data_IF_747267349238
#
_entry.id   IF_747267349238
#
_cell.length_a   1.000
_cell.length_b   1.000
_cell.length_c   1.000
_cell.angle_alpha   90.00
_cell.angle_beta   90.00
_cell.angle_gamma   90.00
#
_symmetry.space_group_name_H-M   'P 1'
#
loop_
_entity.id
_entity.type
_entity.pdbx_description
1 polymer ?
#
# COMPACT_ATOMS: atom_id res chain seq x y z
N UNK A 1 20.15 34.99 -1.48
CA UNK A 1 18.60 34.30 -1.62
C UNK A 1 18.41 33.31 0.00
N UNK A 2 17.87 33.16 0.48
CA UNK A 2 17.49 31.80 1.21
C UNK A 2 16.90 31.12 0.85
N UNK A 3 17.07 29.86 0.77
CA UNK A 3 16.14 28.66 -0.22
C UNK A 3 14.68 29.33 0.25
N UNK A 4 13.76 29.26 -0.68
CA UNK A 4 12.58 29.35 -0.13
C UNK A 4 12.33 27.99 0.22
N UNK A 5 11.17 28.16 1.34
CA UNK A 5 10.73 27.58 2.35
C UNK A 5 9.81 26.35 1.57
N UNK A 6 10.35 24.88 1.13
CA UNK A 6 9.29 24.51 -0.27
C UNK A 6 9.06 23.55 0.64
N UNK A 7 6.90 24.15 0.57
CA UNK A 7 6.36 23.00 1.72
C UNK A 7 6.57 21.33 1.12
N UNK A 8 6.91 20.62 2.00
CA UNK A 8 6.93 19.21 1.92
C UNK A 8 5.73 18.71 1.31
N UNK A 9 5.23 17.18 0.19
CA UNK A 9 3.95 17.49 0.27
C UNK A 9 3.25 16.56 0.81
N UNK A 10 2.08 16.89 1.58
CA UNK A 10 1.56 16.05 2.23
C UNK A 10 1.26 14.69 1.64
N UNK A 11 1.25 13.72 3.02
CA UNK A 11 0.81 12.41 2.75
C UNK A 11 -0.34 11.83 3.80
N UNK A 12 -0.93 10.82 2.79
CA UNK A 12 -2.14 10.03 2.92
C UNK A 12 -1.68 8.71 2.78
N UNK A 13 -1.50 8.33 4.50
CA UNK A 13 -0.93 6.60 4.27
C UNK A 13 -2.33 5.40 4.13
N UNK A 14 -2.97 5.20 3.31
CA UNK A 14 -4.49 4.22 3.07
C UNK A 14 -3.90 2.94 3.39
N UNK A 15 -3.76 1.89 4.57
CA UNK A 15 -3.93 0.76 5.03
C UNK A 15 -4.87 -0.14 4.97
N UNK A 16 -4.83 -0.87 3.89
CA UNK A 16 -5.88 -1.91 3.83
C UNK A 16 -5.55 -3.25 4.88
N UNK A 17 -6.72 -3.41 5.65
CA UNK A 17 -6.65 -4.62 6.60
C UNK A 17 -8.30 -5.41 6.56
N UNK A 18 -7.65 -6.66 6.59
CA UNK A 18 -8.44 -7.39 7.37
C UNK A 18 -8.09 -8.52 8.25
N UNK A 19 -9.21 -8.96 8.99
CA UNK A 19 -8.72 -9.88 10.34
C UNK A 19 -6.96 -9.83 10.70
N UNK A 20 -6.31 -8.92 10.35
CA UNK A 20 -4.97 -8.69 11.09
C UNK A 20 -4.35 -7.97 11.90
N UNK A 21 -5.26 -7.84 12.37
CA UNK A 21 -4.61 -7.16 14.18
C UNK A 21 -3.16 -7.02 14.18
N UNK A 22 -2.66 -7.95 14.47
CA UNK A 22 -1.34 -8.29 14.70
C UNK A 22 -0.16 -8.05 14.06
N UNK A 23 -0.28 -8.13 12.70
CA UNK A 23 -0.02 -7.36 11.49
C UNK A 23 0.00 -5.64 12.04
N UNK A 24 -1.23 -5.42 11.39
CA UNK A 24 -1.55 -4.09 12.03
C UNK A 24 -1.18 -3.33 12.80
N UNK A 25 -0.46 -3.73 13.82
CA UNK A 25 -0.61 -3.09 15.04
C UNK A 25 1.29 -3.21 14.96
N UNK A 26 1.88 -3.75 14.48
CA UNK A 26 3.35 -3.75 14.22
C UNK A 26 3.41 -2.61 12.61
N UNK A 27 2.94 -2.46 11.92
CA UNK A 27 2.33 -1.53 10.45
C UNK A 27 2.50 0.08 11.56
N UNK A 28 1.77 0.19 11.98
CA UNK A 28 1.09 1.51 12.91
C UNK A 28 2.02 1.57 13.55
N UNK A 29 2.47 0.72 14.41
CA UNK A 29 4.18 0.86 15.37
C UNK A 29 4.93 1.62 14.38
N UNK A 30 5.64 0.95 13.23
CA UNK A 30 6.83 1.46 12.49
C UNK A 30 6.08 2.75 11.70
N UNK A 31 4.81 3.08 11.20
CA UNK A 31 4.40 4.60 11.09
C UNK A 31 4.47 5.41 12.27
N UNK A 32 4.53 4.92 12.82
CA UNK A 32 4.59 6.07 14.12
C UNK A 32 5.56 6.63 14.11
N UNK A 33 7.24 5.75 13.27
CA UNK A 33 8.33 6.39 13.93
C UNK A 33 9.09 6.57 12.40
N UNK A 34 7.76 7.18 11.37
CA UNK A 34 8.50 8.08 9.94
C UNK A 34 9.79 8.77 10.43
N UNK A 35 10.55 8.85 9.80
CA UNK A 35 11.45 10.34 9.65
C UNK A 35 11.05 10.96 8.52
N UNK A 36 9.87 11.52 8.81
CA UNK A 36 9.39 12.70 7.71
C UNK A 36 8.94 13.95 8.21
N UNK A 37 9.36 15.04 7.92
CA UNK A 37 8.69 16.72 8.21
C UNK A 37 7.05 16.84 7.98
N UNK A 38 6.74 16.67 7.00
CA UNK A 38 5.85 16.89 6.15
C UNK A 38 4.86 16.67 7.10
N UNK A 39 3.33 17.41 6.53
CA UNK A 39 2.21 16.89 7.35
C UNK A 39 1.94 15.55 6.33
N UNK A 40 1.26 14.36 7.34
CA UNK A 40 0.50 13.19 7.33
C UNK A 40 -0.41 12.60 7.71
N UNK A 41 -0.79 11.72 7.75
CA UNK A 41 -2.17 10.95 8.11
C UNK A 41 -2.70 9.46 7.72
N UNK A 42 -2.52 8.71 8.71
CA UNK A 42 -3.01 7.13 8.25
C UNK A 42 -4.59 7.08 8.72
N UNK A 43 -5.07 6.46 7.00
CA UNK A 43 -6.46 5.77 7.49
C UNK A 43 -6.18 4.77 7.16
N UNK A 44 -6.88 3.79 8.21
CA UNK A 44 -7.10 2.09 8.33
C UNK A 44 -8.51 1.71 7.35
N UNK A 45 -8.09 1.30 6.28
CA UNK A 45 -9.57 1.08 5.46
C UNK A 45 -9.80 -0.46 6.11
N UNK A 46 -10.58 -0.87 6.84
CA UNK A 46 -10.89 -2.04 7.31
C UNK A 46 -12.19 -2.81 6.61
N UNK A 47 -11.51 -3.98 6.03
CA UNK A 47 -12.79 -4.60 4.74
C UNK A 47 -13.40 -5.15 5.93
N UNK A 48 -14.17 -4.94 7.30
CA UNK A 48 -15.45 -5.67 8.09
C UNK A 48 -14.69 -6.67 8.91
N UNK A 49 -13.11 -6.06 9.61
CA UNK A 49 -12.33 -7.08 10.61
C UNK A 49 -13.70 -7.49 11.44
N UNK A 50 -13.07 -8.73 12.16
CA UNK A 50 -13.85 -9.01 13.66
C UNK A 50 -13.29 -9.33 14.77
N UNK A 51 -11.67 -9.89 14.26
CA UNK A 51 -10.88 -9.47 15.03
C UNK A 51 -10.60 -8.59 16.26
N UNK A 52 -9.34 -8.22 16.90
CA UNK A 52 -9.07 -7.28 18.06
C UNK A 52 -8.53 -5.99 17.07
N UNK A 53 -9.06 -5.93 15.65
CA UNK A 53 -8.10 -4.89 15.10
C UNK A 53 -8.96 -3.49 15.35
N UNK A 54 -9.97 -2.71 16.29
CA UNK A 54 -10.71 -2.24 16.52
C UNK A 54 -9.64 -1.27 17.52
N UNK A 55 -9.15 -2.54 18.61
CA UNK A 55 -8.36 -2.27 20.20
C UNK A 55 -6.93 -1.91 19.43
N UNK A 56 -6.57 -2.47 18.75
CA UNK A 56 -5.28 -2.42 17.94
C UNK A 56 -5.15 -0.49 17.39
N UNK A 57 -6.28 -0.47 16.67
CA UNK A 57 -6.41 0.81 16.68
C UNK A 57 -6.64 2.20 17.34
N UNK A 58 -7.46 1.61 18.69
CA UNK A 58 -7.65 2.85 19.79
C UNK A 58 -6.32 2.52 20.75
N UNK A 59 -5.53 1.70 20.59
CA UNK A 59 -3.99 1.57 21.51
C UNK A 59 -3.33 2.72 20.88
N UNK A 60 -3.00 2.42 19.14
CA UNK A 60 -2.07 3.00 18.52
C UNK A 60 -2.21 4.65 18.15
N UNK A 61 -3.28 5.13 18.71
CA UNK A 61 -4.24 6.16 18.69
C UNK A 61 -3.80 6.93 19.69
N UNK A 62 -3.81 6.74 21.28
CA UNK A 62 -3.24 6.59 22.56
C UNK A 62 -2.01 6.83 22.50
N UNK A 63 -1.37 6.36 22.41
CA UNK A 63 0.06 5.69 21.90
C UNK A 63 1.02 7.13 21.59
N UNK A 64 0.36 7.58 20.19
CA UNK A 64 1.09 8.45 19.58
C UNK A 64 0.15 9.61 19.42
N UNK A 65 0.49 10.21 20.07
CA UNK A 65 -0.14 12.04 19.65
C UNK A 65 0.57 12.17 18.60
N UNK A 66 1.12 12.02 17.83
CA UNK A 66 1.82 12.41 15.98
C UNK A 66 0.87 12.10 15.18
N UNK A 67 0.35 10.59 15.68
CA UNK A 67 -0.50 9.88 14.65
C UNK A 67 -1.29 10.73 14.27
N UNK A 68 -2.10 11.39 13.44
CA UNK A 68 -3.58 11.33 12.54
C UNK A 68 -3.84 10.06 12.26
N UNK A 69 -4.38 9.50 12.83
CA UNK A 69 -5.26 7.94 12.61
C UNK A 69 -6.52 7.51 12.36
N UNK A 70 -7.37 8.09 11.42
CA UNK A 70 -8.55 7.56 10.75
C UNK A 70 -8.71 6.22 10.35
N UNK A 71 -10.60 5.76 11.11
CA UNK A 71 -10.87 4.57 10.62
C UNK A 71 -12.02 4.17 9.69
N UNK A 72 -11.63 3.54 8.67
CA UNK A 72 -13.27 3.44 7.82
C UNK A 72 -13.28 2.03 7.57
N UNK A 73 -14.42 1.51 7.94
CA UNK A 73 -14.79 0.12 7.75
C UNK A 73 -16.24 0.12 7.14
N UNK A 74 -16.42 -1.24 6.51
CA UNK A 74 -17.74 -1.66 6.10
C UNK A 74 -18.45 -2.70 7.00
N UNK A 75 -19.46 -3.23 6.90
CA UNK A 75 -19.96 -4.96 7.06
C UNK A 75 -18.86 -5.74 5.87
N UNK A 76 -18.10 -6.91 6.51
CA UNK A 76 -17.97 -7.25 5.42
C UNK A 76 -18.67 -7.89 4.82
N UNK A 77 -18.78 -8.01 3.09
CA UNK A 77 -19.39 -8.19 2.10
C UNK A 77 -18.58 -9.13 0.97
N UNK A 78 -17.87 -10.17 1.39
CA UNK A 78 -16.85 -10.27 0.39
C UNK A 78 -16.08 -9.90 0.54
N UNK A 79 -14.83 -10.07 -0.50
CA UNK A 79 -13.18 -9.95 -0.23
C UNK A 79 -13.52 -8.08 -1.56
N UNK A 80 -13.74 -7.31 -0.64
CA UNK A 80 -13.80 -6.04 -1.34
C UNK A 80 -12.71 -4.65 -0.64
N UNK A 81 -11.92 -5.43 -0.74
CA UNK A 81 -10.58 -5.04 -0.88
C UNK A 81 -10.42 -3.43 -2.19
N UNK A 82 -10.98 -3.45 -2.99
CA UNK A 82 -10.94 -2.19 -3.70
C UNK A 82 -12.00 -0.81 -3.64
N UNK A 83 -12.98 -1.52 -2.97
CA UNK A 83 -13.89 -0.39 -1.94
C UNK A 83 -13.26 -0.07 -0.85
N UNK A 84 -13.00 -0.57 -0.46
CA UNK A 84 -12.34 0.11 1.06
C UNK A 84 -11.10 1.03 0.66
N UNK A 85 -10.51 0.48 -0.12
CA UNK A 85 -9.28 1.53 -0.61
C UNK A 85 -9.87 2.92 -0.90
N UNK A 86 -10.84 3.23 -1.54
CA UNK A 86 -11.55 3.78 -2.13
C UNK A 86 -12.10 4.47 -1.08
N UNK A 87 -13.06 3.92 -0.39
CA UNK A 87 -13.38 4.75 1.20
C UNK A 87 -12.58 4.82 2.03
N UNK A 88 -11.30 4.93 2.04
CA UNK A 88 -10.29 5.36 2.91
C UNK A 88 -9.65 6.67 2.05
N UNK A 89 -9.90 6.66 0.53
CA UNK A 89 -9.24 7.54 -0.19
C UNK A 89 -10.15 8.82 -0.37
N UNK A 90 -11.13 9.06 0.03
CA UNK A 90 -12.54 9.43 0.19
C UNK A 90 -12.20 10.56 1.35
N UNK A 91 -11.64 10.36 2.45
CA UNK A 91 -11.20 10.43 3.98
C UNK A 91 -9.80 10.93 3.46
N UNK A 92 -8.74 10.93 2.21
CA UNK A 92 -7.45 11.02 2.26
C UNK A 92 -7.24 12.77 2.03
N UNK A 93 -6.76 13.38 2.87
CA UNK A 93 -6.26 14.83 2.14
C UNK A 93 -4.82 14.73 1.83
N UNK A 94 -3.84 14.12 1.50
CA UNK A 94 -2.68 14.14 1.20
C UNK A 94 -2.28 14.67 -0.05
N UNK A 95 -1.07 15.30 -0.76
CA UNK A 95 -1.07 15.46 -2.01
C UNK A 95 -0.70 14.00 -2.71
N UNK A 96 -0.31 13.07 -1.57
CA UNK A 96 0.18 11.39 -2.28
C UNK A 96 -0.53 11.02 -1.27
N UNK A 97 -1.74 9.43 -1.67
CA UNK A 97 -2.07 8.40 -1.58
C UNK A 97 -1.01 7.54 -1.70
N UNK A 98 -0.37 7.39 -0.36
CA UNK A 98 0.43 5.84 -0.10
C UNK A 98 -0.64 4.58 0.27
N UNK A 99 -0.53 3.76 -0.81
CA UNK A 99 -1.60 2.70 -0.25
C UNK A 99 -0.21 1.26 0.07
N UNK A 100 -0.78 0.70 0.99
CA UNK A 100 -0.32 -0.20 1.77
C UNK A 100 -0.91 -1.44 2.46
N UNK A 101 -0.39 -2.60 2.80
CA UNK A 101 -1.42 -3.80 3.06
C UNK A 101 -0.81 -3.59 4.71
N UNK A 102 -1.68 -4.30 5.49
CA UNK A 102 -1.13 -4.07 6.87
C UNK A 102 0.07 -4.98 7.18
N UNK A 103 0.53 -5.52 6.03
CA UNK A 103 1.97 -7.42 6.64
C UNK A 103 2.51 -6.23 6.17
N UNK A 104 2.43 -5.56 5.51
CA UNK A 104 3.67 -4.85 4.53
C UNK A 104 4.42 -3.49 5.57
N UNK A 105 5.48 -3.60 6.47
CA UNK A 105 5.85 -3.13 7.62
C UNK A 105 6.91 -2.11 6.89
N UNK A 106 6.36 -0.56 6.83
CA UNK A 106 7.45 0.29 6.28
C UNK A 106 8.70 0.89 6.65
N UNK A 107 9.85 0.80 5.59
CA UNK A 107 11.13 1.25 6.44
C UNK A 107 10.63 2.86 6.67
N UNK A 108 11.70 3.02 7.90
CA UNK A 108 11.60 4.57 8.76
C UNK A 108 11.83 5.23 7.70
N UNK A 109 12.44 5.49 6.57
CA UNK A 109 12.31 6.65 5.34
C UNK A 109 11.04 6.37 4.06
N UNK A 110 10.41 5.76 4.63
CA UNK A 110 9.39 5.23 3.62
C UNK A 110 8.78 6.50 2.97
N UNK A 111 7.99 7.31 4.27
CA UNK A 111 7.59 8.62 3.19
C UNK A 111 8.32 9.61 3.30
N UNK A 112 9.66 10.29 3.75
CA UNK A 112 10.44 11.17 3.27
C UNK A 112 10.93 10.42 1.94
N UNK A 113 10.92 9.22 1.58
CA UNK A 113 11.43 8.77 0.06
C UNK A 113 10.40 9.07 -1.11
N UNK A 114 9.01 8.75 -0.24
CA UNK A 114 7.89 9.13 -1.64
C UNK A 114 7.90 10.82 -1.43
N UNK A 115 7.68 11.77 -0.64
CA UNK A 115 8.10 13.42 -0.93
C UNK A 115 9.37 13.95 -1.42
N UNK A 116 10.66 13.11 -1.20
CA UNK A 116 11.48 13.43 -2.18
C UNK A 116 11.73 13.57 -3.47
N UNK A 117 10.97 12.40 -4.03
CA UNK A 117 10.65 12.10 -5.22
C UNK A 117 9.47 12.64 -5.93
N UNK A 118 8.54 13.59 -5.14
CA UNK A 118 7.43 14.26 -5.80
C UNK A 118 7.19 14.37 -7.07
N UNK A 119 6.92 13.92 -7.82
CA UNK A 119 6.37 15.17 -9.46
C UNK A 119 5.20 15.41 -9.76
N UNK A 120 4.76 16.58 -10.07
CA UNK A 120 3.50 16.30 -10.17
C UNK A 120 3.14 15.76 -11.61
N UNK A 121 1.58 15.05 -11.63
CA UNK A 121 1.26 14.00 -12.96
C UNK A 121 1.86 12.75 -12.24
N UNK A 122 1.97 12.08 -11.02
CA UNK A 122 3.00 10.84 -11.03
C UNK A 122 2.10 9.70 -9.96
N UNK A 123 2.74 8.64 -10.69
CA UNK A 123 2.57 7.43 -10.14
C UNK A 123 3.77 6.57 -9.50
N UNK A 124 3.94 5.91 -8.21
CA UNK A 124 5.30 5.67 -7.41
C UNK A 124 5.04 4.36 -7.85
N UNK A 125 6.30 3.38 -7.81
CA UNK A 125 6.26 1.83 -8.09
C UNK A 125 7.18 1.78 -6.26
N UNK A 126 6.79 1.13 -5.57
CA UNK A 126 7.52 1.15 -4.40
C UNK A 126 7.89 -0.67 -4.62
N UNK A 127 8.66 -1.09 -3.46
CA UNK A 127 9.28 -2.13 -3.39
C UNK A 127 8.99 -2.81 -1.97
N UNK A 128 8.73 -3.91 -2.27
CA UNK A 128 8.13 -4.78 -1.37
C UNK A 128 8.93 -5.94 -1.48
N UNK A 129 9.79 -6.22 -0.14
CA UNK A 129 10.46 -6.87 0.33
C UNK A 129 10.23 -8.18 1.98
N UNK A 130 9.87 -9.36 1.02
CA UNK A 130 9.37 -10.39 1.81
C UNK A 130 10.05 -11.01 3.33
N UNK A 131 9.84 -11.03 4.00
CA UNK A 131 10.77 -11.41 5.23
C UNK A 131 10.50 -13.18 5.03
N UNK A 132 11.85 -14.07 5.96
CA UNK A 132 10.71 -15.12 6.01
C UNK A 132 10.07 -15.55 7.47
N UNK A 133 9.70 -16.27 7.50
CA UNK A 133 8.68 -17.57 8.71
C UNK A 133 9.29 -16.85 9.71
N UNK A 134 10.50 -17.27 10.30
CA UNK A 134 11.25 -17.48 11.50
C UNK A 134 11.37 -16.09 12.23
N UNK A 135 11.44 -15.04 11.35
CA UNK A 135 11.68 -13.49 11.66
C UNK A 135 10.59 -12.89 11.71
N UNK A 136 9.50 -13.56 11.05
CA UNK A 136 7.82 -12.82 10.85
C UNK A 136 6.99 -13.23 12.27
N UNK A 137 7.12 -14.24 12.62
CA UNK A 137 6.44 -15.52 13.85
C UNK A 137 7.57 -14.70 14.97
N UNK A 138 8.42 -14.20 15.31
CA UNK A 138 9.46 -13.44 16.29
C UNK A 138 8.52 -12.00 16.61
N UNK A 139 8.18 -11.70 15.50
CA UNK A 139 8.16 -10.22 15.83
C UNK A 139 6.47 -10.25 16.29
N UNK A 140 5.39 -10.90 15.54
CA UNK A 140 4.28 -10.96 15.67
C UNK A 140 3.70 -11.83 17.35
N UNK A 141 4.89 -13.04 17.80
CA UNK A 141 4.43 -13.22 19.32
C UNK A 141 4.65 -12.30 20.46
N UNK A 142 5.58 -10.56 20.01
CA UNK A 142 6.02 -10.42 21.18
C UNK A 142 4.99 -8.85 20.78
N UNK A 143 3.50 -9.57 21.85
CA UNK A 143 2.79 -8.56 21.60
C UNK A 143 3.25 -6.95 22.36
N UNK A 144 3.67 -7.44 23.79
CA UNK A 144 3.74 -6.67 24.76
C UNK A 144 4.85 -5.49 24.47
N UNK A 145 6.34 -5.99 23.50
CA UNK A 145 7.61 -6.26 23.85
C UNK A 145 7.96 -5.57 22.08
N UNK A 146 7.41 -4.78 21.44
CA UNK A 146 7.48 -4.79 20.18
C UNK A 146 8.41 -3.83 19.79
N UNK A 147 9.85 -3.62 19.66
CA UNK A 147 11.13 -3.04 19.76
C UNK A 147 11.14 -3.04 18.13
N UNK A 148 10.92 -1.12 17.69
CA UNK A 148 11.10 -1.08 16.17
C UNK A 148 12.51 -1.46 15.97
N UNK A 149 13.51 -1.02 16.72
CA UNK A 149 14.85 -0.91 16.77
C UNK A 149 15.69 -2.42 16.64
N UNK A 150 15.17 -3.20 17.54
CA UNK A 150 15.84 -4.89 16.83
C UNK A 150 14.66 -5.49 15.71
N UNK A 151 13.19 -4.84 15.61
CA UNK A 151 13.28 -5.55 14.42
C UNK A 151 13.97 -4.78 13.36
N UNK A 152 14.20 -3.63 12.70
CA UNK A 152 14.83 -3.24 11.89
C UNK A 152 16.39 -3.48 11.99
N UNK A 153 16.87 -4.52 13.19
CA UNK A 153 18.21 -4.64 13.07
C UNK A 153 18.09 -6.05 12.33
N UNK A 154 17.30 -6.86 12.50
CA UNK A 154 16.81 -8.22 11.71
C UNK A 154 15.99 -7.61 10.46
N UNK A 155 15.68 -7.15 9.80
CA UNK A 155 14.31 -6.55 8.96
C UNK A 155 15.93 -6.44 7.81
N UNK A 156 16.56 -5.68 8.39
CA UNK A 156 17.93 -5.23 7.47
C UNK A 156 18.65 -6.37 6.92
N UNK A 157 18.82 -7.66 7.49
CA UNK A 157 19.71 -8.51 7.05
C UNK A 157 19.39 -9.74 6.04
N UNK A 158 20.03 -10.06 5.31
CA UNK A 158 19.66 -10.52 4.03
C UNK A 158 19.29 -11.72 4.51
N UNK A 159 19.92 -12.29 5.31
CA UNK A 159 19.31 -13.89 5.95
C UNK A 159 18.11 -14.01 6.34
N UNK A 160 17.27 -12.74 6.73
CA UNK A 160 16.47 -12.53 7.18
C UNK A 160 15.18 -12.44 6.34
N UNK A 161 15.37 -12.47 4.64
CA UNK A 161 14.67 -12.26 3.83
C UNK A 161 14.42 -13.79 3.35
N UNK A 162 12.94 -13.57 2.39
CA UNK A 162 12.90 -14.87 1.51
C UNK A 162 13.97 -14.43 0.72
N UNK A 163 14.51 -15.89 0.24
CA UNK A 163 15.60 -15.87 -0.87
C UNK A 163 15.17 -15.69 -2.25
N UNK A 164 15.71 -14.32 -2.59
CA UNK A 164 15.75 -13.97 -4.07
C UNK A 164 15.04 -12.35 -4.27
N UNK A 165 13.83 -12.52 -3.04
CA UNK A 165 13.09 -11.17 -2.54
C UNK A 165 13.86 -9.83 -3.07
N UNK A 166 15.04 -9.39 -2.48
CA UNK A 166 15.64 -8.04 -3.21
C UNK A 166 15.88 -7.96 -4.45
N UNK A 167 16.60 -9.15 -5.08
CA UNK A 167 16.55 -9.25 -6.08
C UNK A 167 15.74 -9.32 -6.84
N UNK A 168 14.75 -9.43 -6.64
CA UNK A 168 13.24 -9.24 -7.34
C UNK A 168 13.21 -8.18 -7.54
N UNK A 169 13.10 -7.54 -6.62
CA UNK A 169 13.16 -5.80 -6.87
C UNK A 169 14.13 -5.05 -7.21
N UNK A 170 15.01 -5.72 -7.22
CA UNK A 170 16.57 -5.08 -8.02
C UNK A 170 15.98 -5.01 -9.74
N UNK A 171 15.87 -6.40 -9.85
CA UNK A 171 14.87 -6.56 -11.71
C UNK A 171 14.00 -5.96 -12.14
N UNK A 172 12.80 -5.88 -10.79
CA UNK A 172 11.82 -4.57 -11.02
C UNK A 172 12.11 -3.25 -11.33
N UNK A 173 12.63 -2.80 -10.53
CA UNK A 173 13.39 -1.45 -10.93
C UNK A 173 14.01 -1.46 -11.85
N UNK A 174 14.92 -2.02 -12.69
CA UNK A 174 15.44 -1.51 -13.65
C UNK A 174 14.24 -2.35 -14.95
N UNK A 175 13.63 -3.06 -15.03
CA UNK A 175 12.55 -3.43 -15.99
C UNK A 175 12.07 -2.01 -16.23
N UNK A 176 11.50 -1.60 -14.71
CA UNK A 176 10.47 -0.30 -15.36
C UNK A 176 11.16 0.53 -15.46
N UNK A 177 12.67 0.78 -15.23
CA UNK A 177 13.51 2.20 -15.86
C UNK A 177 13.45 1.88 -17.91
N UNK A 178 13.44 0.85 -17.79
CA UNK A 178 13.97 0.32 -19.20
C UNK A 178 12.64 0.63 -20.30
N UNK A 179 11.74 -0.06 -19.15
CA UNK A 179 10.39 0.13 -20.21
C UNK A 179 9.76 1.49 -20.14
N UNK A 180 10.28 2.22 -19.42
CA UNK A 180 9.96 4.26 -19.64
C UNK A 180 11.11 4.72 -20.55
N UNK A 181 11.93 4.23 -20.47
CA UNK A 181 13.08 4.98 -21.59
C UNK A 181 12.34 4.37 -23.08
N UNK A 182 12.12 3.39 -23.00
CA UNK A 182 11.29 2.61 -24.24
C UNK A 182 9.92 2.67 -24.58
N UNK A 183 9.55 3.72 -24.04
CA UNK A 183 7.87 3.96 -24.00
C UNK A 183 7.04 2.77 -23.74
N UNK A 184 7.44 1.93 -23.38
CA UNK A 184 6.54 0.77 -22.95
C UNK A 184 5.51 0.93 -21.93
N UNK A 185 4.20 0.53 -22.20
CA UNK A 185 2.99 0.84 -21.25
C UNK A 185 2.92 -0.47 -19.63
N UNK A 186 3.65 -1.00 -19.71
CA UNK A 186 4.32 -2.19 -18.44
C UNK A 186 4.75 -1.76 -17.33
N UNK A 187 5.01 -1.13 -16.59
CA UNK A 187 5.41 -1.03 -15.10
C UNK A 187 4.45 -1.80 -14.40
N UNK A 188 4.80 -2.42 -13.30
CA UNK A 188 3.67 -2.77 -12.05
C UNK A 188 3.68 -1.94 -10.85
N UNK A 189 2.20 -1.81 -10.47
CA UNK A 189 2.03 -1.58 -9.16
C UNK A 189 2.09 -2.51 -8.25
N UNK A 190 2.19 -2.80 -7.06
CA UNK A 190 1.56 -3.71 -5.99
C UNK A 190 1.43 -2.74 -4.81
N UNK A 191 -0.14 -3.32 -4.61
CA UNK A 191 -0.88 -2.39 -3.52
C UNK A 191 -0.53 -2.25 -1.97
N UNK A 192 0.32 -3.62 -1.44
CA UNK A 192 1.18 -3.48 -0.74
C UNK A 192 2.41 -2.52 -0.48
N UNK A 193 2.61 -1.70 -1.49
CA UNK A 193 3.89 -0.39 -1.47
C UNK A 193 3.41 0.18 -2.65
N UNK A 194 2.79 1.11 -3.06
CA UNK A 194 2.90 2.03 -4.08
C UNK A 194 1.92 3.25 -3.65
N UNK A 195 2.43 4.24 -4.24
CA UNK A 195 1.78 5.86 -3.94
C UNK A 195 1.09 6.31 -5.43
N UNK A 196 0.51 7.13 -5.26
CA UNK A 196 -0.24 8.00 -6.36
C UNK A 196 -0.76 9.26 -5.78
N UNK A 197 -0.04 10.39 -6.53
CA UNK A 197 -1.02 11.89 -6.66
C UNK A 197 -1.92 11.85 -6.31
N UNK A 198 -2.74 12.12 -5.37
CA UNK A 198 -4.42 11.95 -5.07
C UNK A 198 -5.19 12.90 -6.34
N UNK A 199 -4.58 14.42 -7.39
CA UNK A 199 -5.46 14.97 -7.96
C UNK A 199 -5.62 14.04 -8.95
N UNK A 200 -4.47 12.94 -9.70
CA UNK A 200 -4.56 12.16 -10.79
C UNK A 200 -5.35 10.86 -10.32
N UNK A 201 -5.62 10.38 -9.41
CA UNK A 201 -6.37 9.19 -8.62
C UNK A 201 -7.96 9.90 -8.51
N UNK A 202 -8.08 10.87 -8.11
CA UNK A 202 -9.42 11.35 -8.22
C UNK A 202 -9.94 11.86 -9.90
N UNK A 203 -8.92 12.35 -10.60
CA UNK A 203 -9.51 12.30 -11.79
C UNK A 203 -9.44 10.79 -12.63
N UNK A 204 -8.63 9.81 -12.72
CA UNK A 204 -8.96 8.41 -13.01
C UNK A 204 -10.44 7.89 -12.13
N UNK A 205 -10.97 9.05 -11.28
CA UNK A 205 -11.50 8.09 -10.62
C UNK A 205 -11.39 6.69 -9.51
N UNK A 206 -10.23 6.84 -9.01
CA UNK A 206 -10.14 5.40 -7.50
C UNK A 206 -9.84 4.25 -8.32
N UNK A 207 -9.91 3.05 -7.85
CA UNK A 207 -9.88 1.68 -7.97
C UNK A 207 -11.52 1.60 -8.69
N UNK A 208 -11.44 0.28 -9.45
CA UNK A 208 -12.66 -0.38 -10.26
C UNK A 208 -13.47 -0.97 -8.88
N UNK A 209 -14.66 -0.65 -8.13
CA UNK A 209 -15.49 -0.97 -7.01
C UNK A 209 -15.94 -2.56 -7.83
N UNK A 210 -16.03 -2.49 -9.38
CA UNK A 210 -16.64 -3.96 -9.58
C UNK A 210 -15.75 -5.27 -8.94
N UNK A 211 -14.31 -4.74 -8.54
CA UNK A 211 -13.34 -6.19 -8.47
C UNK A 211 -13.90 -6.27 -6.97
N UNK A 212 -14.41 -7.30 -6.93
CA UNK A 212 -15.40 -8.06 -5.58
C UNK A 212 -14.65 -9.78 -5.34
N UNK A 213 -13.53 -9.63 -5.14
CA UNK A 213 -12.61 -10.97 -5.41
C UNK A 213 -10.86 -10.75 -5.54
N UNK A 214 -10.22 -11.80 -4.97
CA UNK A 214 -8.76 -11.33 -5.05
C UNK A 214 -8.08 -11.35 -6.79
N UNK A 215 -6.85 -10.60 -6.69
CA UNK A 215 -6.09 -10.06 -7.69
C UNK A 215 -7.04 -9.00 -8.66
N UNK A 216 -6.17 -8.67 -9.33
CA UNK A 216 -6.46 -8.05 -10.73
C UNK A 216 -6.51 -6.09 -10.43
N UNK A 217 -6.86 -5.69 -9.33
CA UNK A 217 -7.48 -4.37 -9.34
C UNK A 217 -6.33 -3.63 -8.90
N UNK A 218 -4.92 -3.83 -8.54
CA UNK A 218 -4.26 -3.29 -8.69
C UNK A 218 -3.30 -2.72 -10.05
N UNK A 219 -3.56 -4.10 -11.02
CA UNK A 219 -3.25 -3.88 -12.14
C UNK A 219 -4.38 -3.28 -13.23
N UNK A 220 -5.51 -2.99 -12.54
CA UNK A 220 -6.71 -2.33 -13.54
C UNK A 220 -6.66 -0.48 -13.13
N UNK A 221 -5.68 -0.15 -12.18
CA UNK A 221 -5.32 0.80 -11.75
C UNK A 221 -4.28 1.25 -12.15
N UNK A 222 -3.53 0.51 -12.52
CA UNK A 222 -2.18 0.95 -12.91
C UNK A 222 -2.40 0.94 -14.57
N UNK A 223 -3.22 -0.03 -15.46
CA UNK A 223 -3.84 -0.24 -16.66
C UNK A 223 -4.01 1.53 -16.84
N UNK A 224 -5.32 1.92 -16.20
CA UNK A 224 -5.57 3.43 -16.32
C UNK A 224 -4.57 4.21 -16.20
N UNK A 225 -3.64 4.16 -15.34
CA UNK A 225 -2.81 5.21 -15.08
C UNK A 225 -1.93 5.41 -16.34
N UNK A 226 -1.25 4.90 -16.61
CA UNK A 226 -0.23 4.31 -17.91
C UNK A 226 -1.55 4.78 -19.49
N UNK A 227 -2.37 4.41 -19.55
CA UNK A 227 -3.34 4.71 -20.58
C UNK A 227 -3.72 6.22 -20.86
N UNK A 228 -4.29 6.56 -19.31
CA UNK A 228 -3.88 8.61 -19.13
C UNK A 228 -2.35 9.10 -19.49
N UNK A 229 -1.72 8.29 -19.88
CA UNK A 229 -0.16 9.21 -19.87
C UNK A 229 0.53 9.91 -18.70
N UNK A 230 0.02 9.29 -17.53
CA UNK A 230 0.75 9.80 -16.19
C UNK A 230 1.85 9.60 -16.22
N UNK A 231 2.61 9.87 -14.95
CA UNK A 231 4.18 9.23 -15.03
C UNK A 231 4.47 8.33 -14.12
N UNK A 232 5.09 7.16 -14.79
CA UNK A 232 5.59 6.41 -13.37
C UNK A 232 6.57 6.55 -13.06
N UNK A 233 7.08 6.73 -11.58
CA UNK A 233 8.25 7.06 -10.91
C UNK A 233 8.79 5.82 -10.27
N UNK A 234 9.65 5.38 -10.46
CA UNK A 234 10.00 3.45 -10.39
C UNK A 234 11.22 3.82 -8.97
N UNK A 235 10.50 3.59 -7.98
CA UNK A 235 11.21 3.62 -6.08
C UNK A 235 11.18 2.11 -6.01
N UNK A 236 11.54 1.08 -6.31
CA UNK A 236 11.31 -0.43 -6.19
C UNK A 236 12.60 -0.60 -5.34
N UNK A 237 13.83 -0.02 -5.29
CA UNK A 237 14.86 -0.27 -4.51
C UNK A 237 15.11 1.17 -3.17
N UNK A 238 13.94 2.00 -3.29
CA UNK A 238 14.16 3.17 -2.41
C UNK A 238 13.06 3.24 -1.39
N UNK A 239 11.79 2.99 -1.52
CA UNK A 239 11.13 2.93 -1.11
C UNK A 239 10.60 1.43 -1.19
N UNK A 240 10.82 1.29 0.73
CA UNK A 240 10.78 -0.21 0.88
C UNK A 240 9.92 -0.36 1.77
N UNK A 241 8.90 -1.81 1.80
CA UNK A 241 8.05 -1.92 2.63
C UNK A 241 8.52 -3.87 3.24
N UNK A 242 8.59 -4.03 3.92
CA UNK A 242 8.61 -5.50 4.68
C UNK A 242 7.51 -6.42 4.49
N UNK A 243 7.33 -7.67 3.58
CA UNK A 243 5.85 -7.87 3.97
C UNK A 243 6.42 -9.23 4.96
N UNK A 244 5.86 -9.04 6.11
CA UNK A 244 5.59 -10.36 7.07
C UNK A 244 5.13 -11.72 6.80
N UNK A 245 6.17 -12.60 6.79
CA UNK A 245 5.06 -13.97 6.56
C UNK A 245 3.95 -14.57 7.00
N UNK A 246 3.00 -14.57 6.31
CA UNK A 246 1.93 -15.21 6.79
C UNK A 246 1.56 -16.52 5.36
N UNK A 247 1.12 -17.89 6.37
CA UNK A 247 0.78 -19.04 5.24
C UNK A 247 0.07 -18.24 4.17
N UNK A 248 0.07 -19.09 2.91
CA UNK A 248 -1.07 -18.72 2.31
C UNK A 248 -2.53 -19.36 3.20
N UNK A 249 -3.70 -18.04 2.72
CA UNK A 249 -4.33 -18.16 4.10
C UNK A 249 -5.30 -19.17 2.97
N UNK A 250 -6.25 -20.15 3.93
CA UNK A 250 -7.35 -20.99 3.69
C UNK A 250 -8.26 -20.04 3.02
N UNK A 251 -8.34 -18.83 2.91
CA UNK A 251 -9.72 -18.17 1.91
C UNK A 251 -9.44 -18.24 0.47
N UNK A 252 -7.82 -18.04 0.15
CA UNK A 252 -7.96 -18.49 -1.07
C UNK A 252 -8.49 -19.47 -2.14
N UNK A 253 -8.54 -20.34 -0.79
CA UNK A 253 -9.16 -21.70 -1.85
C UNK A 253 -10.83 -22.17 -1.03
N UNK A 254 -11.37 -20.79 -0.75
CA UNK A 254 -12.59 -20.83 -0.17
C UNK A 254 -13.64 -20.32 -1.50
N UNK A 255 -14.49 -21.16 -1.74
CA UNK A 255 -15.38 -21.23 -3.11
C UNK A 255 -16.00 -19.73 -3.02
N UNK A 256 -16.30 -18.97 -1.99
CA UNK A 256 -16.57 -17.81 -2.07
C UNK A 256 -16.49 -16.56 -2.59
N UNK A 257 -14.83 -16.34 -2.83
CA UNK A 257 -13.66 -15.34 -3.18
C UNK A 257 -14.01 -16.17 -4.66
N UNK A 258 -14.63 -15.22 -5.46
CA UNK A 258 -14.21 -15.34 -6.93
C UNK A 258 -13.05 -14.96 -7.58
N UNK A 259 -12.44 -15.85 -7.57
CA UNK A 259 -11.28 -15.71 -8.92
C UNK A 259 -11.97 -15.18 -10.28
N UNK A 260 -11.84 -13.66 -9.75
CA UNK A 260 -12.64 -12.86 -10.99
C UNK A 260 -11.92 -13.04 -12.04
N UNK A 261 -10.43 -13.41 -12.27
CA UNK A 261 -9.24 -13.33 -13.22
C UNK A 261 -10.25 -14.09 -14.47
N UNK A 262 -11.44 -14.83 -13.74
CA UNK A 262 -11.72 -15.86 -14.95
C UNK A 262 -13.09 -15.26 -15.66
N UNK A 263 -13.97 -14.01 -14.90
CA UNK A 263 -15.18 -13.50 -15.35
C UNK A 263 -14.84 -12.52 -16.29
N UNK A 264 -16.05 -12.48 -17.42
CA UNK A 264 -15.45 -12.18 -19.07
C UNK A 264 -15.35 -10.79 -18.48
N UNK A 265 -15.51 -9.80 -17.76
CA UNK A 265 -15.13 -8.62 -17.87
C UNK A 265 -13.66 -8.31 -16.96
N UNK A 266 -13.12 -9.55 -16.34
CA UNK A 266 -11.66 -8.97 -16.46
C UNK A 266 -10.99 -9.63 -16.60
N UNK A 267 -11.06 -10.86 -17.94
CA UNK A 267 -10.39 -12.02 -18.55
C UNK A 267 -9.22 -10.48 -19.19
N UNK A 268 -9.70 -9.64 -20.00
CA UNK A 268 -8.86 -8.85 -21.33
C UNK A 268 -9.56 -6.75 -21.37
N UNK A 269 -9.53 -6.88 -19.60
CA UNK A 269 -9.64 -5.05 -19.54
C UNK A 269 -8.54 -3.99 -20.28
N UNK A 270 -9.82 -3.14 -21.22
CA UNK A 270 -8.85 -2.67 -21.78
C UNK A 270 -9.39 -1.28 -21.15
N UNK A 271 -9.51 -1.12 -19.88
CA UNK A 271 -9.90 -0.36 -19.55
C UNK A 271 -10.19 1.39 -19.55
N UNK A 272 -11.58 2.06 -19.62
CA UNK A 272 -11.33 3.34 -19.90
C UNK A 272 -10.30 4.39 -18.31
N UNK A 273 -9.70 5.13 -19.17
CA UNK A 273 -8.78 5.73 -17.99
C UNK A 273 -9.44 6.04 -16.67
N UNK A 274 -10.97 6.96 -16.96
CA UNK A 274 -11.68 6.71 -15.64
C UNK A 274 -12.64 5.56 -15.48
N UNK A 275 -12.56 5.86 -14.42
CA UNK A 275 -13.68 4.52 -14.04
C UNK A 275 -14.87 4.39 -13.61
N UNK A 276 -15.93 3.90 -14.17
CA UNK A 276 -17.00 4.15 -13.56
C UNK A 276 -18.07 3.70 -12.60
N UNK A 277 -17.58 3.07 -12.06
CA UNK A 277 -17.70 2.52 -10.78
C UNK A 277 -16.97 2.19 -9.95
N UNK A 278 -15.60 3.74 -9.84
CA UNK A 278 -14.87 4.11 -8.98
C UNK A 278 -15.27 4.78 -7.29
N UNK A 279 -14.28 6.10 -7.54
CA UNK A 279 -14.84 6.92 -5.76
C UNK A 279 -16.21 7.49 -6.06
N UNK A 280 -16.96 7.49 -7.31
CA UNK A 280 -18.02 7.98 -7.45
C UNK A 280 -18.78 7.67 -8.38
N UNK A 281 -19.85 7.38 -8.56
CA UNK A 281 -20.46 6.43 -9.30
C UNK A 281 -21.15 7.33 -10.48
N UNK A 282 -20.74 7.03 -11.53
CA UNK A 282 -20.94 7.70 -13.26
C UNK A 282 -22.00 6.71 -14.28
#
# INVERSE_FOLDING_TARGET
MKPGNLKLPSISAVVATYNRADYLRVSLACLAAQDYEGQWQVIVADDGSTDHTADVISTARSDSRQLDIQHCRHDHQNYRRAFILNEGSRRAGGDILLFLDSDCIPAPNLLATYAAHFKPNAFYLGGVYYLNQQLSEAVLQNKHSFSQQEFWAGAARSRNLKKGSAKRNFKRYWKSRIYLALNFRKPKIWGGNCAVNRDIFEKINGYDENYAGYNKSDSDLRNRLVKGSFRAVPLQTKARTYHLYHPVEKWRTVPQIIDQSQHPYFKWPDPAVVCKNGLRKL
#
